data_IF_821987885681
#
_entry.id   IF_821987885681
#
_cell.length_a   1.000
_cell.length_b   1.000
_cell.length_c   1.000
_cell.angle_alpha   90.00
_cell.angle_beta   90.00
_cell.angle_gamma   90.00
#
_symmetry.space_group_name_H-M   'P 1'
#
loop_
_entity.id
_entity.type
_entity.pdbx_description
1 polymer ?
#
# COMPACT_ATOMS: atom_id res chain seq x y z
N UNK A 1 -3.90 -2.88 -4.98
CA UNK A 1 -3.08 -3.35 -6.12
C UNK A 1 -3.71 -4.79 -5.55
N UNK A 2 -4.12 -5.26 -4.49
CA UNK A 2 -5.12 -6.65 -4.23
C UNK A 2 -6.20 -6.58 -5.25
N UNK A 3 -6.99 -5.73 -5.67
CA UNK A 3 -8.00 -6.35 -6.54
C UNK A 3 -7.43 -6.06 -8.21
N UNK A 4 -6.63 -5.41 -8.51
CA UNK A 4 -5.58 -5.56 -9.37
C UNK A 4 -5.49 -7.08 -9.82
N UNK A 5 -4.56 -7.38 -8.86
CA UNK A 5 -4.10 -8.89 -8.31
C UNK A 5 -5.28 -10.44 -8.88
N UNK A 6 -5.90 -9.89 -8.34
CA UNK A 6 -7.80 -10.74 -8.25
C UNK A 6 -8.34 -10.31 -9.88
N UNK A 7 -8.44 -9.53 -10.35
CA UNK A 7 -8.98 -8.77 -11.90
C UNK A 7 -8.30 -9.54 -12.78
N UNK A 8 -6.59 -9.34 -12.65
CA UNK A 8 -5.71 -10.07 -13.56
C UNK A 8 -5.30 -11.34 -13.35
N UNK A 9 -5.68 -12.25 -12.33
CA UNK A 9 -4.58 -13.79 -11.86
C UNK A 9 -5.53 -14.40 -11.02
N UNK A 10 -7.13 -13.69 -10.69
CA UNK A 10 -8.04 -14.66 -9.43
C UNK A 10 -7.10 -14.78 -8.33
N UNK A 11 -6.63 -14.22 -8.07
CA UNK A 11 -5.81 -14.25 -7.12
C UNK A 11 -5.40 -13.36 -6.04
N UNK A 12 -6.31 -13.14 -5.05
CA UNK A 12 -6.06 -11.83 -3.81
C UNK A 12 -4.38 -11.82 -3.42
N UNK A 13 -4.12 -10.64 -2.99
CA UNK A 13 -2.63 -10.70 -2.25
C UNK A 13 -3.12 -10.97 -0.53
N UNK A 14 -2.08 -11.09 -0.09
CA UNK A 14 -2.04 -10.59 1.61
C UNK A 14 -2.00 -9.27 1.80
N UNK A 15 -2.23 -8.89 2.92
CA UNK A 15 -1.96 -7.35 3.53
C UNK A 15 -0.70 -7.67 4.33
N UNK A 16 0.77 -7.41 4.25
CA UNK A 16 1.76 -7.15 5.72
C UNK A 16 1.43 -6.67 6.73
N UNK A 17 0.64 -5.37 6.36
CA UNK A 17 0.56 -4.25 7.29
C UNK A 17 -0.18 -2.92 6.91
N UNK A 18 -0.91 -2.55 8.30
CA UNK A 18 -2.18 -1.84 7.94
C UNK A 18 -1.95 -0.34 9.08
N UNK A 19 -2.55 0.40 9.16
CA UNK A 19 -3.23 1.49 9.79
C UNK A 19 -4.10 0.75 10.44
N UNK A 20 -4.53 0.66 11.45
CA UNK A 20 -5.86 0.46 12.07
C UNK A 20 -5.89 1.26 13.52
N UNK A 21 -7.36 1.28 14.29
CA UNK A 21 -7.20 1.67 15.87
C UNK A 21 -6.59 1.93 16.46
N UNK A 22 -5.69 0.86 16.14
CA UNK A 22 -4.11 -0.04 17.12
C UNK A 22 -3.11 0.98 16.50
N UNK A 23 -3.44 1.76 15.98
CA UNK A 23 -2.01 2.09 15.09
C UNK A 23 -1.57 1.66 13.72
N UNK A 24 -0.23 1.41 13.73
CA UNK A 24 0.55 0.66 12.64
C UNK A 24 0.74 -0.80 13.21
N UNK A 25 -0.05 -1.60 12.60
CA UNK A 25 -0.43 -3.13 12.86
C UNK A 25 0.18 -4.07 11.66
N UNK A 26 0.65 -5.10 11.86
CA UNK A 26 0.94 -6.03 11.21
C UNK A 26 -0.03 -7.24 10.83
N UNK A 27 -0.28 -7.83 9.65
CA UNK A 27 -0.92 -8.83 9.84
C UNK A 27 -0.72 -9.86 10.36
N UNK A 28 -1.82 -10.58 11.16
CA UNK A 28 -1.32 -11.90 11.96
C UNK A 28 -0.56 -13.20 10.75
N UNK A 29 0.62 -13.65 11.62
CA UNK A 29 1.36 -14.10 10.97
C UNK A 29 0.77 -15.70 10.12
N UNK A 30 -0.36 -16.37 10.69
CA UNK A 30 -1.24 -17.51 10.31
C UNK A 30 -1.51 -17.41 9.17
N UNK A 31 -1.85 -15.58 8.39
CA UNK A 31 -2.28 -15.62 7.59
C UNK A 31 -1.05 -15.87 5.72
N UNK A 32 -2.17 -17.46 5.22
CA UNK A 32 -1.57 -18.10 4.34
C UNK A 32 -1.85 -16.74 2.69
N UNK A 33 -1.01 -17.32 1.45
CA UNK A 33 -1.36 -16.10 0.46
C UNK A 33 -0.08 -15.66 0.31
N UNK A 34 -0.07 -14.57 -1.00
CA UNK A 34 1.13 -14.14 -1.33
C UNK A 34 0.91 -12.71 -0.99
N UNK A 35 2.29 -12.23 -0.59
CA UNK A 35 2.22 -10.55 -0.48
C UNK A 35 2.40 -10.02 -1.72
N UNK A 36 3.46 -11.14 -2.62
CA UNK A 36 3.56 -10.56 -3.72
C UNK A 36 3.31 -11.15 -5.20
N UNK A 37 2.86 -10.70 -6.35
CA UNK A 37 3.16 -11.64 -7.68
C UNK A 37 3.63 -11.38 -8.25
N UNK A 38 3.80 -12.36 -9.20
CA UNK A 38 5.05 -11.81 -10.42
C UNK A 38 3.71 -12.81 -11.55
N UNK A 39 3.53 -11.71 -12.39
CA UNK A 39 2.64 -12.16 -13.80
C UNK A 39 3.78 -12.05 -14.69
N UNK A 40 3.51 -13.53 -15.31
CA UNK A 40 5.11 -13.65 -16.42
C UNK A 40 3.89 -14.26 -17.69
N UNK A 41 4.07 -13.66 -19.00
CA UNK A 41 2.97 -14.21 -20.00
C UNK A 41 1.70 -14.63 -19.29
N UNK A 42 0.93 -14.00 -18.81
CA UNK A 42 -0.34 -13.96 -18.39
C UNK A 42 -0.44 -15.08 -17.17
N UNK A 43 0.68 -15.77 -16.75
CA UNK A 43 0.32 -16.97 -15.83
C UNK A 43 1.20 -16.04 -14.44
N UNK A 44 0.05 -16.34 -13.22
CA UNK A 44 0.09 -15.80 -12.14
C UNK A 44 1.52 -17.20 -10.77
N UNK A 45 2.09 -16.23 -10.42
CA UNK A 45 3.18 -16.83 -9.72
C UNK A 45 3.65 -16.31 -8.07
N UNK A 46 3.53 -16.45 -7.17
CA UNK A 46 4.18 -16.21 -6.12
C UNK A 46 5.45 -15.54 -5.97
N UNK A 47 5.41 -14.70 -5.73
CA UNK A 47 7.04 -13.86 -5.94
C UNK A 47 8.10 -13.67 -4.20
N UNK A 48 6.93 -13.82 -3.43
CA UNK A 48 7.74 -13.83 -2.07
C UNK A 48 8.53 -14.85 -2.07
N UNK A 49 10.08 -14.21 -1.39
CA UNK A 49 11.18 -14.37 -1.33
C UNK A 49 12.07 -14.71 -2.32
N UNK A 50 11.42 -14.48 -3.64
CA UNK A 50 12.47 -14.49 -4.87
C UNK A 50 11.98 -13.10 -5.89
N UNK A 51 11.98 -12.02 -4.88
CA UNK A 51 11.42 -10.32 -5.48
C UNK A 51 12.84 -10.22 -6.45
N UNK A 52 14.33 -10.76 -5.19
CA UNK A 52 15.44 -10.03 -5.59
C UNK A 52 15.77 -10.81 -7.12
N UNK A 53 15.68 -12.28 -7.10
CA UNK A 53 15.90 -12.94 -8.37
C UNK A 53 15.04 -12.25 -9.49
N UNK A 54 13.77 -11.90 -8.93
CA UNK A 54 12.95 -10.99 -10.36
C UNK A 54 13.14 -10.38 -10.58
N UNK A 55 13.75 -9.26 -10.17
CA UNK A 55 13.92 -8.04 -9.97
C UNK A 55 15.71 -8.09 -10.94
N UNK A 56 16.56 -8.74 -10.93
CA UNK A 56 17.71 -8.89 -11.58
C UNK A 56 17.51 -9.21 -13.14
N UNK A 57 16.25 -10.24 -13.64
CA UNK A 57 15.68 -10.24 -14.70
C UNK A 57 14.78 -9.23 -15.52
N UNK A 58 14.09 -8.46 -14.78
CA UNK A 58 13.43 -7.22 -15.04
C UNK A 58 14.36 -6.02 -15.81
N UNK A 59 13.13 -5.31 -16.65
CA UNK A 59 13.85 -4.68 -17.70
C UNK A 59 12.91 -3.01 -18.40
N UNK A 60 13.32 -2.08 -19.10
CA UNK A 60 12.21 -1.40 -19.89
C UNK A 60 11.07 -1.99 -19.92
N UNK A 61 10.56 -2.99 -20.62
CA UNK A 61 9.28 -3.59 -21.10
C UNK A 61 8.28 -4.45 -19.65
N UNK A 62 8.54 -4.01 -18.59
CA UNK A 62 8.54 -4.56 -17.67
C UNK A 62 7.55 -3.65 -16.57
N UNK A 63 6.29 -3.71 -15.93
CA UNK A 63 6.04 -3.13 -15.03
C UNK A 63 5.90 -3.46 -13.34
N UNK A 64 6.68 -2.48 -12.69
CA UNK A 64 5.66 -3.21 -11.06
C UNK A 64 4.71 -1.89 -10.82
N UNK A 65 3.55 -2.90 -10.19
CA UNK A 65 2.45 -2.10 -9.50
C UNK A 65 2.70 -2.06 -8.09
N UNK A 66 3.05 -1.11 -7.59
CA UNK A 66 2.62 -0.67 -6.05
C UNK A 66 2.06 -0.11 -5.30
N UNK A 67 1.69 -0.28 -3.94
CA UNK A 67 1.01 0.62 -3.18
C UNK A 67 2.13 2.05 -2.23
N UNK A 68 1.37 2.85 -1.96
CA UNK A 68 2.31 3.78 -1.13
C UNK A 68 1.57 3.93 0.33
N UNK A 69 1.68 4.19 1.27
CA UNK A 69 0.89 4.61 3.04
C UNK A 69 1.36 6.38 2.75
N UNK A 70 2.28 7.01 1.82
CA UNK A 70 2.24 8.21 2.15
C UNK A 70 2.55 9.08 0.91
N UNK A 71 2.04 9.97 0.36
CA UNK A 71 2.39 11.16 -1.02
C UNK A 71 2.41 12.23 -0.66
N UNK A 72 3.44 13.17 -1.20
CA UNK A 72 3.21 14.57 -0.94
C UNK A 72 2.42 15.35 -1.97
N UNK A 73 2.20 16.46 -2.14
CA UNK A 73 1.83 17.52 -3.12
C UNK A 73 3.27 17.13 -4.29
N UNK A 74 4.61 17.21 -3.97
CA UNK A 74 5.27 17.61 -4.93
C UNK A 74 5.43 16.24 -6.21
N UNK A 75 4.32 15.39 -5.53
CA UNK A 75 5.04 13.69 -6.32
C UNK A 75 5.59 12.73 -5.85
N UNK A 76 6.17 12.90 -4.39
CA UNK A 76 7.05 12.20 -3.97
C UNK A 76 6.11 10.82 -3.31
N UNK A 77 6.67 9.75 -3.05
CA UNK A 77 5.96 8.59 -2.76
C UNK A 77 6.42 7.64 -1.50
N UNK A 78 5.94 7.30 -0.16
CA UNK A 78 7.01 6.39 0.35
C UNK A 78 5.85 5.54 0.64
N UNK A 79 6.63 4.14 0.98
CA UNK A 79 5.98 3.05 1.77
C UNK A 79 6.77 3.02 3.48
N UNK A 80 5.58 2.80 4.09
CA UNK A 80 5.72 1.91 5.76
C UNK A 80 6.82 1.17 5.54
N UNK A 81 7.58 0.83 6.49
CA UNK A 81 8.36 -0.18 6.71
C UNK A 81 8.69 -0.36 8.50
N UNK A 82 7.59 -1.48 8.44
CA UNK A 82 7.95 -2.35 10.20
C UNK A 82 9.21 -2.98 10.29
N UNK A 83 10.16 -3.55 9.15
CA UNK A 83 10.78 -4.59 9.40
C UNK A 83 11.82 -3.98 8.54
N UNK A 84 13.39 -4.55 9.09
CA UNK A 84 14.50 -4.36 8.32
C UNK A 84 14.52 -3.74 7.05
N UNK A 85 14.76 -3.04 6.85
CA UNK A 85 15.13 -2.49 5.44
C UNK A 85 13.88 -2.44 4.42
N UNK A 86 12.33 -2.73 5.41
CA UNK A 86 11.39 -2.57 4.20
C UNK A 86 10.74 -4.16 4.00
N UNK A 87 11.74 -5.20 4.27
CA UNK A 87 11.77 -6.58 3.94
C UNK A 87 11.54 -6.27 3.08
N UNK A 88 11.63 -7.77 1.97
CA UNK A 88 11.87 -7.72 -0.20
C UNK A 88 11.84 -6.70 -0.73
N UNK A 89 10.62 -5.93 -0.71
CA UNK A 89 9.95 -4.93 -1.06
C UNK A 89 10.82 -3.88 -1.15
N UNK A 90 11.07 -3.55 0.44
CA UNK A 90 11.85 -2.17 0.58
C UNK A 90 13.02 -2.25 0.26
N UNK A 91 14.31 -3.58 0.10
CA UNK A 91 15.24 -3.42 -0.56
C UNK A 91 15.38 -2.96 -1.93
N UNK A 92 14.30 -3.25 -2.95
CA UNK A 92 14.26 -3.99 -4.32
C UNK A 92 13.24 -2.35 -5.03
N UNK A 93 12.39 -2.11 -4.29
CA UNK A 93 11.04 -1.43 -5.07
C UNK A 93 12.36 0.10 -5.78
N UNK A 94 13.18 0.85 -4.46
CA UNK A 94 13.72 1.76 -4.80
C UNK A 94 14.59 1.72 -6.11
N UNK A 95 14.75 0.51 -5.82
CA UNK A 95 16.10 0.25 -7.12
C UNK A 95 15.93 0.02 -8.69
N UNK A 96 14.51 -0.33 -8.74
CA UNK A 96 13.83 -1.11 -9.72
C UNK A 96 14.19 0.24 -11.16
N UNK A 97 13.62 1.30 -11.27
CA UNK A 97 14.24 2.68 -11.84
C UNK A 97 15.27 2.24 -12.35
N UNK A 98 16.41 2.07 -11.68
CA UNK A 98 17.79 2.20 -12.07
C UNK A 98 17.99 1.24 -13.28
N UNK A 99 17.03 0.11 -13.36
CA UNK A 99 17.35 -1.04 -14.52
C UNK A 99 16.37 -0.69 -15.30
N UNK A 100 15.59 0.37 -15.07
CA UNK A 100 14.61 1.03 -16.29
C UNK A 100 13.51 1.00 -16.59
N UNK A 101 13.21 -0.08 -15.08
CA UNK A 101 11.69 -1.33 -14.83
C UNK A 101 10.83 0.30 -14.85
N UNK A 102 9.40 0.50 -15.44
CA UNK A 102 8.55 1.16 -15.29
C UNK A 102 7.80 0.70 -14.24
N UNK A 103 7.48 1.76 -12.65
CA UNK A 103 6.98 1.57 -11.81
C UNK A 103 5.62 2.54 -11.82
N UNK A 104 4.29 1.70 -11.35
CA UNK A 104 3.18 2.73 -11.09
C UNK A 104 2.76 2.01 -9.23
N UNK A 105 2.78 3.20 -9.02
CA UNK A 105 2.66 3.49 -7.58
C UNK A 105 0.76 3.94 -7.56
N UNK A 106 0.33 2.94 -6.91
CA UNK A 106 -1.49 3.00 -7.13
C UNK A 106 -2.03 3.40 -5.77
N UNK A 107 -2.25 4.62 -5.50
CA UNK A 107 -2.38 5.25 -4.20
C UNK A 107 -3.48 6.29 -4.00
N UNK A 108 -4.59 6.28 -3.19
CA UNK A 108 -5.94 7.16 -3.38
C UNK A 108 -5.28 8.54 -2.78
N UNK A 109 -6.21 9.43 -3.30
CA UNK A 109 -5.78 10.93 -2.43
C UNK A 109 -5.92 10.80 -0.76
N UNK A 110 -6.28 9.98 -0.24
CA UNK A 110 -6.65 9.64 1.26
C UNK A 110 -4.77 9.56 1.70
N UNK A 111 -3.77 9.52 0.78
CA UNK A 111 -2.45 9.29 1.27
C UNK A 111 -1.54 10.77 0.83
N UNK A 112 -2.51 11.58 0.78
CA UNK A 112 -1.82 12.75 0.57
C UNK A 112 -1.49 13.57 1.68
N UNK A 113 0.03 13.94 2.43
CA UNK A 113 0.18 14.47 3.49
C UNK A 113 0.60 16.08 3.35
N UNK A 114 0.26 16.65 3.87
CA UNK A 114 0.40 18.06 4.15
C UNK A 114 2.27 17.90 4.24
N UNK A 115 2.65 16.80 5.01
CA UNK A 115 4.08 16.98 5.30
C UNK A 115 5.04 16.28 3.94
N UNK A 116 5.90 17.06 3.91
CA UNK A 116 6.36 16.41 2.46
C UNK A 116 7.36 15.00 2.73
N UNK A 117 7.44 14.19 1.43
CA UNK A 117 7.87 12.80 1.91
C UNK A 117 9.20 12.51 2.45
N UNK A 118 10.63 13.80 1.94
CA UNK A 118 11.15 14.28 2.53
C UNK A 118 11.88 14.04 4.03
N UNK A 119 10.71 15.18 4.54
CA UNK A 119 10.56 15.56 5.62
C UNK A 119 10.57 14.19 6.57
N UNK A 120 9.21 13.98 6.60
CA UNK A 120 8.68 12.87 7.11
C UNK A 120 9.71 11.70 7.13
N UNK A 121 9.88 11.18 6.11
CA UNK A 121 11.42 10.05 6.86
C UNK A 121 12.53 10.64 7.18
N UNK A 122 12.85 11.90 7.18
CA UNK A 122 13.84 12.37 8.55
C UNK A 122 13.29 12.18 9.33
N UNK A 123 11.78 12.56 9.99
CA UNK A 123 11.65 12.58 11.05
C UNK A 123 11.07 10.96 11.77
N UNK A 124 10.73 10.08 10.65
CA UNK A 124 10.35 8.74 10.98
C UNK A 124 11.69 7.50 11.35
N UNK A 125 11.31 6.17 12.16
CA UNK A 125 12.51 5.66 11.94
C UNK A 125 12.03 4.18 12.93
N UNK A 126 11.92 3.02 12.25
CA UNK A 126 11.98 2.04 13.31
C UNK A 126 12.88 1.55 14.47
N UNK A 127 13.84 2.36 14.85
CA UNK A 127 14.53 2.65 15.74
C UNK A 127 14.69 3.92 16.38
N UNK A 128 13.94 4.91 16.27
CA UNK A 128 14.21 6.46 17.00
C UNK A 128 13.04 6.88 17.60
N UNK A 129 11.83 6.32 18.02
CA UNK A 129 10.66 6.53 18.78
C UNK A 129 10.60 5.64 19.56
N UNK A 130 10.83 6.62 21.04
CA UNK A 130 10.79 5.78 22.19
C UNK A 130 9.35 4.97 22.72
N UNK A 131 8.12 5.26 22.06
CA UNK A 131 7.13 4.65 22.18
C UNK A 131 6.27 4.59 21.04
N UNK A 132 5.51 4.11 20.29
CA UNK A 132 4.50 3.61 19.21
C UNK A 132 3.49 2.85 19.52
N UNK A 133 1.95 3.90 18.85
CA UNK A 133 1.04 3.17 19.10
C UNK A 133 1.08 2.65 17.99
N UNK A 134 1.11 0.72 18.53
CA UNK A 134 1.45 -0.27 17.02
C UNK A 134 2.96 -0.29 17.23
N UNK A 135 3.23 -0.70 15.90
CA UNK A 135 4.79 -0.68 15.70
C UNK A 135 5.49 0.24 14.75
N UNK A 136 6.77 0.49 15.54
CA UNK A 136 7.32 1.93 14.95
C UNK A 136 7.48 1.57 13.88
N UNK A 137 7.77 2.78 12.96
CA UNK A 137 8.01 2.38 11.37
C UNK A 137 9.04 3.41 11.14
N UNK A 138 9.33 3.07 10.19
CA UNK A 138 10.33 3.80 8.74
C UNK A 138 9.58 4.48 7.65
N UNK A 139 9.94 4.99 6.90
CA UNK A 139 10.27 5.01 5.11
C UNK A 139 10.97 4.73 4.34
N UNK A 140 10.29 4.18 3.52
CA UNK A 140 10.95 3.49 2.16
C UNK A 140 10.14 4.67 0.76
N UNK A 141 11.46 5.02 0.67
CA UNK A 141 11.16 5.80 -1.02
C UNK A 141 10.34 4.93 -2.03
N UNK A 142 9.61 5.81 -3.01
CA UNK A 142 8.90 4.80 -4.06
C UNK A 142 9.34 5.59 -5.15
N UNK A 143 9.95 5.64 -6.45
CA UNK A 143 9.99 6.24 -7.15
C UNK A 143 9.37 5.68 -8.68
N UNK A 144 8.43 6.44 -9.56
CA UNK A 144 7.33 6.00 -10.54
C UNK A 144 6.04 7.35 -10.71
N UNK A 145 5.39 6.42 -11.60
CA UNK A 145 4.18 7.43 -11.92
C UNK A 145 3.17 7.03 -11.03
N UNK A 146 2.69 8.01 -10.04
CA UNK A 146 1.56 8.21 -8.95
C UNK A 146 0.08 8.16 -9.83
N UNK A 147 -0.72 6.87 -9.47
CA UNK A 147 -1.97 7.09 -10.41
C UNK A 147 -2.91 6.73 -9.08
N UNK A 148 -3.36 8.10 -8.71
CA UNK A 148 -4.89 8.57 -7.88
C UNK A 148 -5.78 8.39 -8.28
N UNK A 149 -6.96 8.69 -7.70
CA UNK A 149 -8.43 8.75 -8.78
C UNK A 149 -8.37 9.96 -9.06
N UNK A 150 -7.99 11.24 -9.44
CA UNK A 150 -8.04 12.45 -10.77
C UNK A 150 -7.16 11.56 -11.74
N UNK A 151 -5.83 10.43 -11.40
CA UNK A 151 -5.17 10.37 -12.65
C UNK A 151 -6.32 9.03 -13.24
N UNK A 152 -6.47 8.66 -12.38
CA UNK A 152 -7.34 7.15 -13.09
C UNK A 152 -8.70 7.59 -13.80
N UNK A 153 -9.10 8.82 -13.54
CA UNK A 153 -10.70 9.48 -13.84
C UNK A 153 -10.32 10.27 -15.58
N UNK A 154 -8.88 11.24 -15.38
CA UNK A 154 -8.46 11.19 -16.70
C UNK A 154 -7.96 10.42 -17.53
N UNK A 155 -7.47 8.72 -17.31
CA UNK A 155 -7.31 7.95 -18.30
C UNK A 155 -8.39 7.00 -18.26
N UNK A 156 -9.71 7.52 -17.74
CA UNK A 156 -10.80 6.74 -18.16
C UNK A 156 -11.46 8.07 -19.28
N UNK A 157 -10.71 8.97 -19.36
CA UNK A 157 -11.26 9.80 -20.34
C UNK A 157 -11.92 11.28 -19.94
N UNK A 158 -12.29 11.12 -18.67
CA UNK A 158 -12.20 12.67 -18.12
C UNK A 158 -11.58 13.46 -18.86
N UNK A 159 -11.93 15.00 -18.86
CA UNK A 159 -11.41 16.19 -19.40
C UNK A 159 -10.68 16.69 -18.26
N UNK A 160 -10.78 16.60 -17.40
CA UNK A 160 -10.20 16.84 -15.23
C UNK A 160 -11.33 16.15 -14.72
N UNK A 161 -10.28 15.98 -13.15
CA UNK A 161 -10.96 15.99 -12.09
C UNK A 161 -10.52 16.70 -11.18
N UNK A 162 -11.04 17.24 -10.03
CA UNK A 162 -10.62 18.11 -9.00
C UNK A 162 -10.96 17.38 -7.73
N UNK A 163 -10.22 17.05 -6.68
CA UNK A 163 -10.72 17.28 -4.98
C UNK A 163 -11.49 18.07 -4.43
N UNK A 164 -12.18 18.37 -4.03
CA UNK A 164 -12.91 19.20 -3.54
C UNK A 164 -13.44 19.15 -1.77
N UNK A 165 -13.31 18.05 -1.24
CA UNK A 165 -13.40 17.58 0.08
C UNK A 165 -12.69 16.10 0.25
N UNK A 166 -12.36 16.47 1.09
CA UNK A 166 -11.49 14.96 2.06
C UNK A 166 -12.42 14.61 3.46
N UNK A 167 -12.08 13.17 3.52
CA UNK A 167 -12.66 13.12 5.19
C UNK A 167 -14.36 12.80 5.05
N UNK A 168 -14.46 11.88 6.06
CA UNK A 168 -16.57 11.67 6.09
C UNK A 168 -16.20 10.86 7.71
N UNK A 169 -17.66 10.71 8.01
CA UNK A 169 -17.54 9.68 9.12
C UNK A 169 -18.36 8.59 9.00
N UNK A 170 -18.57 7.30 10.01
CA UNK A 170 -19.22 6.36 10.00
C UNK A 170 -18.75 5.66 8.55
N UNK A 171 -17.75 5.47 8.68
CA UNK A 171 -16.70 4.46 7.84
C UNK A 171 -15.93 5.23 6.15
N UNK A 172 -16.52 6.38 6.21
CA UNK A 172 -16.14 7.36 5.20
C UNK A 172 -15.00 8.39 5.51
N UNK A 173 -14.52 7.77 6.38
CA UNK A 173 -13.36 8.78 6.90
C UNK A 173 -11.78 8.73 6.19
N UNK A 174 -11.62 7.70 5.08
CA UNK A 174 -11.05 8.20 3.75
C UNK A 174 -11.19 8.69 2.91
N UNK A 175 -12.58 8.73 2.80
CA UNK A 175 -13.02 9.41 1.37
C UNK A 175 -12.97 10.72 1.26
N UNK A 176 -13.12 11.14 -0.01
CA UNK A 176 -12.99 11.67 -0.82
C UNK A 176 -13.97 12.47 -1.77
N UNK A 177 -14.52 13.61 -2.20
CA UNK A 177 -15.32 14.09 -2.97
C UNK A 177 -14.34 15.01 -3.97
N UNK A 178 -15.21 14.32 -5.67
CA UNK A 178 -14.62 14.85 -6.87
C UNK A 178 -15.42 15.64 -7.41
N UNK A 179 -15.47 16.97 -8.17
CA UNK A 179 -15.73 17.13 -9.29
C UNK A 179 -15.09 16.62 -10.77
N UNK A 180 -15.85 16.03 -11.42
CA UNK A 180 -15.28 16.00 -13.01
C UNK A 180 -15.70 16.39 -13.95
N UNK A 181 -15.24 16.93 -15.16
CA UNK A 181 -15.58 17.38 -16.35
C UNK A 181 -15.25 16.32 -17.13
N UNK A 182 -16.13 15.90 -18.17
CA UNK A 182 -16.40 14.93 -19.06
C UNK A 182 -17.60 15.77 -19.63
N UNK A 183 -17.87 14.97 -20.77
CA UNK A 183 -19.12 14.84 -21.72
C UNK A 183 -20.13 14.18 -21.54
N UNK A 184 -21.61 14.26 -22.26
CA UNK A 184 -22.13 13.15 -21.54
C UNK A 184 -21.93 11.71 -21.94
N UNK A 185 -21.66 11.85 -23.12
CA UNK A 185 -20.97 10.11 -23.58
C UNK A 185 -20.22 9.46 -22.79
N UNK A 186 -19.19 10.68 -21.98
CA UNK A 186 -18.19 10.05 -21.22
C UNK A 186 -18.64 9.40 -20.19
N UNK A 187 -19.66 10.11 -19.45
CA UNK A 187 -20.43 10.24 -18.65
C UNK A 187 -21.48 8.82 -18.26
N UNK A 188 -22.47 8.49 -19.72
CA UNK A 188 -22.65 7.23 -19.10
C UNK A 188 -21.49 6.14 -19.29
N UNK A 189 -20.56 6.13 -19.94
CA UNK A 189 -19.66 4.85 -19.56
C UNK A 189 -18.84 5.05 -18.25
N UNK A 190 -18.82 5.98 -17.84
CA UNK A 190 -18.02 6.05 -16.24
C UNK A 190 -19.11 5.63 -15.23
N UNK A 191 -20.58 5.96 -15.87
CA UNK A 191 -21.16 5.88 -14.53
C UNK A 191 -21.04 3.85 -14.41
N UNK A 192 -21.10 3.07 -15.54
CA UNK A 192 -21.12 1.71 -15.54
C UNK A 192 -19.53 1.36 -14.77
N UNK A 193 -18.60 1.91 -15.16
CA UNK A 193 -17.50 2.04 -14.55
C UNK A 193 -17.40 1.78 -12.96
N UNK A 194 -18.24 2.74 -12.54
CA UNK A 194 -18.57 3.53 -11.43
C UNK A 194 -19.50 2.59 -10.73
N UNK A 195 -20.31 2.05 -11.04
CA UNK A 195 -21.18 0.68 -10.39
C UNK A 195 -20.21 -0.38 -10.66
N UNK A 196 -19.41 -0.75 -11.58
CA UNK A 196 -18.40 -2.08 -11.04
C UNK A 196 -17.97 -2.31 -9.94
N UNK A 197 -17.54 -1.02 -9.66
CA UNK A 197 -16.43 -0.63 -8.85
C UNK A 197 -16.79 -0.78 -7.16
N UNK A 198 -18.18 -0.14 -7.09
CA UNK A 198 -18.90 -0.27 -6.04
C UNK A 198 -19.05 -1.44 -5.29
N UNK A 199 -18.54 -0.72 -3.62
CA UNK A 199 -18.59 -2.09 -2.73
C UNK A 199 -17.38 -3.01 -3.64
N UNK A 200 -16.44 -2.66 -3.92
CA UNK A 200 -15.48 -3.82 -4.31
C UNK A 200 -14.55 -4.04 -3.04
N UNK A 201 -14.72 -4.87 -2.81
CA UNK A 201 -13.25 -5.21 -1.49
C UNK A 201 -12.07 -5.20 -1.77
N UNK A 202 -11.43 -4.30 -1.03
CA UNK A 202 -9.84 -3.52 -1.09
C UNK A 202 -9.29 -4.29 0.15
N UNK A 203 -9.11 -5.23 0.41
CA UNK A 203 -8.94 -5.67 1.28
C UNK A 203 -8.06 -7.17 1.23
N UNK A 204 -7.99 -7.06 0.15
CA UNK A 204 -7.31 -8.58 -0.18
C UNK A 204 -7.77 -10.02 0.33
N UNK A 205 -7.22 -10.84 1.03
CA UNK A 205 -7.38 -12.02 1.48
C UNK A 205 -7.67 -11.57 3.00
N UNK A 206 -9.10 -11.97 3.51
CA UNK A 206 -9.36 -11.79 4.15
C UNK A 206 -9.02 -11.85 5.44
N UNK A 207 -7.95 -12.68 6.00
CA UNK A 207 -7.31 -12.89 7.61
C UNK A 207 -6.53 -11.95 7.24
N UNK A 208 -6.06 -11.07 6.46
CA UNK A 208 -5.24 -10.24 6.71
C UNK A 208 -5.47 -9.24 7.08
N UNK A 209 -6.91 -8.94 7.83
CA UNK A 209 -7.53 -8.12 8.04
C UNK A 209 -7.09 -8.40 9.77
N UNK A 210 -6.85 -9.54 9.98
CA UNK A 210 -6.84 -9.63 11.50
C UNK A 210 -5.36 -9.05 11.94
N UNK A 211 -5.62 -8.20 13.11
CA UNK A 211 -4.59 -7.93 13.56
C UNK A 211 -3.73 -9.02 14.57
N UNK A 212 -2.16 -8.67 14.53
CA UNK A 212 -0.98 -9.09 14.86
C UNK A 212 -1.78 -9.41 16.72
N UNK A 213 -2.10 -10.40 17.52
CA UNK A 213 -2.31 -10.14 18.83
C UNK A 213 -1.34 -10.95 19.27
N UNK A 214 -0.39 -11.26 18.90
CA UNK A 214 0.87 -12.20 19.66
C UNK A 214 2.52 -11.36 18.89
N UNK A 215 2.95 -10.51 20.06
CA UNK A 215 4.47 -10.46 19.64
C UNK A 215 4.85 -12.38 19.09
N UNK A 216 5.40 -12.47 18.33
CA UNK A 216 6.18 -13.99 18.31
C UNK A 216 7.74 -13.46 18.90
N UNK A 217 8.22 -15.24 18.39
CA UNK A 217 9.36 -15.23 19.34
C UNK A 217 10.97 -14.19 18.77
N UNK A 218 10.56 -13.71 17.42
CA UNK A 218 11.15 -12.51 16.53
C UNK A 218 10.45 -11.19 17.03
N UNK A 219 9.82 -10.77 18.08
CA UNK A 219 9.30 -9.65 18.77
C UNK A 219 10.12 -8.60 18.59
N UNK A 220 11.15 -8.84 18.93
CA UNK A 220 12.69 -8.09 18.29
C UNK A 220 12.57 -6.75 17.08
N UNK A 221 11.44 -7.09 16.23
CA UNK A 221 11.10 -6.70 15.17
C UNK A 221 10.17 -5.39 15.10
N UNK A 222 9.24 -5.78 16.17
CA UNK A 222 8.42 -4.81 16.45
C UNK A 222 8.77 -3.55 17.83
N UNK A 223 9.59 -3.13 17.77
CA UNK A 223 10.81 -1.82 18.26
C UNK A 223 9.51 -0.49 18.90
N UNK A 224 9.26 -0.11 20.23
CA UNK A 224 8.57 0.47 20.55
C UNK A 224 6.95 0.36 20.48
N UNK A 225 6.56 -0.86 20.13
CA UNK A 225 5.61 -1.33 19.86
C UNK A 225 4.74 -1.07 21.57
N UNK A 226 3.43 -0.51 21.90
CA UNK A 226 3.18 0.16 23.24
C UNK A 226 2.28 -1.50 23.74
N UNK A 227 1.93 -2.31 22.71
CA UNK A 227 1.22 -3.58 23.02
C UNK A 227 1.89 -4.64 23.29
N UNK A 228 3.44 -4.37 23.26
CA UNK A 228 4.50 -5.61 23.30
C UNK A 228 4.78 -6.32 24.73
N UNK A 229 4.46 -5.17 25.93
CA UNK A 229 4.25 -5.73 27.16
C UNK A 229 3.14 -5.91 28.05
N UNK A 230 2.07 -5.69 27.25
CA UNK A 230 0.94 -6.52 27.39
C UNK A 230 0.69 -7.85 26.82
N UNK A 231 1.29 -8.22 25.90
CA UNK A 231 1.08 -9.51 24.94
C UNK A 231 2.37 -10.39 26.20
N UNK A 232 3.30 -9.61 27.07
CA UNK A 232 3.92 -10.79 27.56
C UNK A 232 3.65 -11.26 28.40
N UNK A 233 2.75 -10.25 29.54
CA UNK A 233 2.27 -10.53 30.32
C UNK A 233 1.02 -11.52 30.39
N UNK A 234 0.46 -11.95 29.48
CA UNK A 234 -0.37 -12.99 29.14
C UNK A 234 0.19 -14.59 28.54
N UNK A 235 1.20 -14.52 28.28
CA UNK A 235 1.95 -15.64 27.49
C UNK A 235 2.88 -16.62 29.07
N UNK A 236 3.15 -15.65 30.38
CA UNK A 236 3.53 -15.69 31.87
C UNK A 236 2.01 -16.33 32.30
N UNK A 237 1.23 -16.63 32.19
CA UNK A 237 -0.10 -16.64 32.85
C UNK A 237 -0.07 -18.10 32.20
#
# INVERSE_FOLDING_TARGET
VSALAEELAGTPLRISGRISLRGSVAAARTVEGAHSLLLRGGRPEAADGRLEAIAAEMGPDDVVVCGANIVDSCGNAAMMAGRFMGGEPGRILPLLPSQGVRCIIAAGVEKISPTSVPEAMKACGRKAPVWSMGMAVGLVPLFGRIVSEPEALRALGARDAWVIGRGGVSGAEGGATFVVDGDDRWFETFRMVLESVRGAETSGVAGSIDECLRCGPNGADHLACCYRDELRKENDR
#
